data_IF_442077651221
#
_entry.id   IF_442077651221
#
_cell.length_a   1.000
_cell.length_b   1.000
_cell.length_c   1.000
_cell.angle_alpha   90.00
_cell.angle_beta   90.00
_cell.angle_gamma   90.00
#
_symmetry.space_group_name_H-M   'P 1'
#
loop_
_entity.id
_entity.type
_entity.pdbx_description
1 polymer ?
#
# COMPACT_ATOMS: atom_id res chain seq x y z
N UNK A 1 -46.39 11.33 -32.06
CA UNK A 1 -45.09 12.45 -32.72
C UNK A 1 -44.32 13.05 -31.78
N UNK A 2 -44.84 13.99 -30.94
CA UNK A 2 -44.41 15.00 -30.52
C UNK A 2 -43.42 14.41 -29.16
N UNK A 3 -43.92 13.48 -28.11
CA UNK A 3 -43.72 12.83 -27.34
C UNK A 3 -42.22 12.05 -27.60
N UNK A 4 -42.44 11.39 -28.60
CA UNK A 4 -41.12 10.57 -29.06
C UNK A 4 -39.97 11.75 -29.67
N UNK A 5 -40.01 12.51 -30.07
CA UNK A 5 -39.40 13.81 -30.72
C UNK A 5 -38.58 14.53 -29.11
N UNK A 6 -39.86 14.75 -28.88
CA UNK A 6 -38.93 14.93 -27.10
C UNK A 6 -38.33 14.15 -26.14
N UNK A 7 -38.79 12.65 -25.77
CA UNK A 7 -37.99 12.00 -25.84
C UNK A 7 -36.58 11.97 -26.28
N UNK A 8 -35.88 11.68 -27.50
CA UNK A 8 -35.03 11.59 -28.65
C UNK A 8 -34.24 12.55 -28.57
N UNK A 9 -34.61 14.04 -28.24
CA UNK A 9 -34.12 15.10 -28.38
C UNK A 9 -33.53 15.28 -26.27
N UNK A 10 -34.13 15.17 -25.69
CA UNK A 10 -33.95 15.32 -24.47
C UNK A 10 -32.93 13.92 -24.04
N UNK A 11 -32.94 13.05 -24.72
CA UNK A 11 -32.00 11.48 -24.11
C UNK A 11 -31.17 11.74 -25.11
N UNK A 12 -30.82 12.72 -26.55
CA UNK A 12 -29.21 12.74 -26.86
C UNK A 12 -28.72 13.93 -26.47
N UNK A 13 -29.29 15.33 -26.00
CA UNK A 13 -28.53 16.79 -24.83
C UNK A 13 -28.43 15.45 -23.28
N UNK A 14 -29.24 15.35 -22.90
CA UNK A 14 -28.03 14.37 -21.57
C UNK A 14 -27.49 13.30 -22.02
N UNK A 15 -26.93 12.87 -23.08
CA UNK A 15 -25.66 11.59 -23.46
C UNK A 15 -24.25 12.32 -22.74
N UNK A 16 -24.04 13.64 -23.23
CA UNK A 16 -22.42 13.83 -22.75
C UNK A 16 -22.72 13.74 -21.25
N UNK A 17 -23.23 13.77 -20.00
CA UNK A 17 -23.91 13.41 -18.65
C UNK A 17 -23.35 12.31 -18.55
N UNK A 18 -24.00 11.27 -19.10
CA UNK A 18 -23.75 9.83 -18.75
C UNK A 18 -22.85 9.08 -19.29
N UNK A 19 -21.99 9.76 -20.20
CA UNK A 19 -20.55 9.30 -20.88
C UNK A 19 -19.17 10.07 -19.82
N UNK A 20 -19.34 10.82 -19.35
CA UNK A 20 -19.02 11.93 -17.94
C UNK A 20 -19.35 11.13 -16.57
N UNK A 21 -20.21 10.20 -16.23
CA UNK A 21 -20.83 10.03 -15.26
C UNK A 21 -19.75 8.44 -15.20
N UNK A 22 -19.96 7.79 -16.22
CA UNK A 22 -19.60 6.25 -16.72
C UNK A 22 -18.11 6.60 -16.68
N UNK A 23 -16.74 7.72 -17.55
CA UNK A 23 -15.47 8.22 -17.27
C UNK A 23 -15.34 8.11 -15.86
N UNK A 24 -16.24 9.09 -15.10
CA UNK A 24 -15.98 9.18 -13.37
C UNK A 24 -15.97 7.94 -12.54
N UNK A 25 -16.71 6.79 -12.76
CA UNK A 25 -16.96 5.40 -12.25
C UNK A 25 -15.81 4.99 -12.55
N UNK A 26 -15.00 5.01 -13.58
CA UNK A 26 -13.71 4.01 -14.38
C UNK A 26 -12.51 4.72 -13.62
N UNK A 27 -12.54 5.91 -13.09
CA UNK A 27 -11.12 6.77 -12.50
C UNK A 27 -10.89 5.77 -11.64
N UNK A 28 -9.57 6.01 -11.29
CA UNK A 28 -8.95 5.45 -10.35
C UNK A 28 -7.99 6.20 -9.67
N UNK A 29 -7.66 6.61 -8.57
CA UNK A 29 -6.43 7.59 -7.78
C UNK A 29 -5.05 6.75 -8.34
N UNK A 30 -3.87 7.39 -8.56
CA UNK A 30 -2.89 7.16 -8.40
C UNK A 30 -2.91 6.65 -10.12
N UNK A 31 -3.72 6.30 -10.79
CA UNK A 31 -3.40 6.02 -12.55
C UNK A 31 -3.66 7.45 -13.33
N UNK A 32 -2.98 7.48 -13.98
CA UNK A 32 -3.25 8.26 -15.07
C UNK A 32 -4.46 8.53 -15.81
N UNK A 33 -5.68 9.48 -15.90
CA UNK A 33 -7.13 8.94 -16.46
C UNK A 33 -7.21 8.91 -18.35
N UNK A 34 -7.81 8.35 -18.40
CA UNK A 34 -8.18 8.20 -19.90
C UNK A 34 -8.57 9.57 -20.39
N UNK A 35 -8.39 9.99 -21.65
CA UNK A 35 -8.41 11.30 -21.99
C UNK A 35 -10.56 10.97 -22.45
N UNK A 36 -10.54 12.14 -21.76
CA UNK A 36 -12.22 11.94 -21.84
C UNK A 36 -12.66 12.11 -23.13
N UNK A 37 -12.75 11.48 -23.62
CA UNK A 37 -13.67 11.84 -25.33
C UNK A 37 -14.85 12.01 -24.84
N UNK A 38 -15.59 13.15 -24.91
CA UNK A 38 -17.17 13.92 -24.63
C UNK A 38 -17.39 14.96 -25.25
N UNK A 39 -17.46 15.25 -27.28
CA UNK A 39 -17.78 15.63 -27.82
C UNK A 39 -19.39 16.08 -27.17
N UNK A 40 -19.28 17.06 -27.41
CA UNK A 40 -20.67 17.89 -26.88
C UNK A 40 -20.77 19.43 -27.50
N UNK A 41 -22.31 19.77 -28.01
CA UNK A 41 -22.23 21.38 -28.65
C UNK A 41 -22.74 22.13 -28.04
N UNK A 42 -22.83 21.43 -26.52
CA UNK A 42 -23.50 22.70 -25.44
C UNK A 42 -22.17 22.89 -24.44
N UNK A 43 -22.50 24.25 -24.41
CA UNK A 43 -20.93 24.72 -23.34
C UNK A 43 -21.06 24.68 -22.11
N UNK A 44 -22.16 24.38 -21.07
CA UNK A 44 -22.33 24.23 -19.96
C UNK A 44 -21.28 22.97 -19.88
N UNK A 45 -21.96 21.75 -20.63
CA UNK A 45 -21.04 20.46 -20.83
C UNK A 45 -19.49 20.64 -20.97
N UNK A 46 -19.04 21.44 -22.08
CA UNK A 46 -17.73 21.96 -22.47
C UNK A 46 -16.84 22.33 -21.14
N UNK A 47 -17.54 23.06 -20.48
CA UNK A 47 -16.96 23.78 -19.28
C UNK A 47 -16.84 22.95 -18.37
N UNK A 48 -17.69 21.84 -17.71
CA UNK A 48 -17.74 21.00 -16.48
C UNK A 48 -16.81 19.97 -17.01
N UNK A 49 -16.80 19.15 -18.36
CA UNK A 49 -15.78 18.53 -18.54
C UNK A 49 -13.95 18.38 -18.44
N UNK A 50 -13.72 19.76 -19.21
CA UNK A 50 -12.85 20.61 -18.73
C UNK A 50 -12.40 20.77 -17.41
N UNK A 51 -13.55 21.66 -16.42
CA UNK A 51 -13.23 21.42 -14.88
C UNK A 51 -13.06 20.06 -14.44
N UNK A 52 -13.80 19.35 -14.66
CA UNK A 52 -14.01 18.06 -13.93
C UNK A 52 -12.39 17.12 -14.57
N UNK A 53 -11.89 17.33 -15.75
CA UNK A 53 -11.00 16.44 -15.85
C UNK A 53 -9.39 16.85 -15.21
N UNK A 54 -9.38 18.51 -15.52
CA UNK A 54 -8.41 19.33 -14.81
C UNK A 54 -8.84 18.75 -12.88
N UNK A 55 -9.44 19.07 -12.51
CA UNK A 55 -9.87 18.41 -11.44
C UNK A 55 -9.01 16.82 -10.85
N UNK A 56 -9.61 15.68 -11.95
CA UNK A 56 -8.88 14.58 -11.41
C UNK A 56 -7.46 14.13 -12.26
N UNK A 57 -7.14 15.15 -13.15
CA UNK A 57 -5.69 15.28 -13.16
C UNK A 57 -5.15 16.04 -11.99
N UNK A 58 -5.29 16.99 -11.26
CA UNK A 58 -4.75 17.30 -10.06
C UNK A 58 -4.74 16.24 -8.61
N UNK A 59 -5.82 15.90 -8.61
CA UNK A 59 -6.02 14.36 -8.05
C UNK A 59 -5.14 13.83 -8.05
N UNK A 60 -5.04 13.01 -8.71
CA UNK A 60 -3.82 12.03 -9.78
C UNK A 60 -2.23 12.31 -9.07
N UNK A 61 -2.00 14.22 -9.54
CA UNK A 61 -0.94 14.22 -9.33
C UNK A 61 -0.93 14.26 -7.92
N UNK A 62 -1.11 15.16 -7.09
CA UNK A 62 -1.46 14.92 -5.75
C UNK A 62 -1.73 13.87 -4.65
N UNK A 63 -1.92 12.73 -5.29
CA UNK A 63 -1.32 11.37 -5.10
C UNK A 63 -0.53 10.78 -5.27
N UNK A 64 -0.30 10.43 -6.65
CA UNK A 64 1.18 10.73 -6.55
C UNK A 64 2.29 11.22 -6.05
N UNK A 65 2.38 12.10 -5.37
CA UNK A 65 2.95 13.16 -4.90
C UNK A 65 2.98 12.34 -3.73
N UNK A 66 1.89 12.10 -2.69
CA UNK A 66 1.89 12.08 -1.20
C UNK A 66 2.62 10.25 -1.33
N UNK A 67 2.16 9.58 -2.05
CA UNK A 67 3.12 8.09 -2.35
C UNK A 67 4.90 8.85 -2.10
N UNK A 68 5.21 9.16 -3.53
CA UNK A 68 6.87 9.37 -3.59
C UNK A 68 7.19 9.43 -2.28
N UNK A 69 6.32 10.74 -1.72
CA UNK A 69 7.05 11.67 -0.10
C UNK A 69 6.83 10.60 1.22
N UNK A 70 5.70 9.64 1.27
CA UNK A 70 5.78 8.36 2.08
C UNK A 70 7.45 7.27 1.91
N UNK A 71 7.18 7.40 0.26
CA UNK A 71 8.51 6.47 0.34
C UNK A 71 9.53 6.89 0.23
N UNK A 72 9.86 7.99 -0.04
CA UNK A 72 11.07 8.74 0.02
C UNK A 72 11.30 8.86 1.73
N UNK A 73 10.31 9.29 2.66
CA UNK A 73 10.48 9.46 3.89
C UNK A 73 11.16 8.67 4.38
N UNK A 74 10.62 7.12 4.23
CA UNK A 74 10.76 5.98 5.03
C UNK A 74 12.24 5.68 4.67
N UNK A 75 12.70 5.94 3.49
CA UNK A 75 14.46 5.32 3.26
C UNK A 75 15.02 6.23 3.45
N UNK A 76 14.50 7.58 3.91
CA UNK A 76 15.31 8.61 4.48
C UNK A 76 15.53 8.12 6.29
N UNK A 77 14.48 7.46 6.87
CA UNK A 77 14.27 7.14 7.99
C UNK A 77 14.86 5.70 7.85
N UNK A 78 15.02 4.91 7.53
CA UNK A 78 15.82 3.82 7.52
C UNK A 78 17.23 3.95 7.99
N UNK A 79 17.85 4.76 7.08
CA UNK A 79 19.43 5.02 7.18
C UNK A 79 19.70 5.56 8.58
N UNK A 80 19.37 6.66 9.28
CA UNK A 80 20.06 6.90 10.72
C UNK A 80 19.50 6.36 11.56
N UNK A 81 18.16 4.99 11.34
CA UNK A 81 18.02 4.49 12.50
C UNK A 81 18.94 3.27 12.61
N UNK A 82 19.19 3.32 11.27
CA UNK A 82 20.04 1.80 11.78
C UNK A 82 21.65 1.98 11.80
N UNK A 83 22.23 3.50 11.60
CA UNK A 83 23.53 3.75 12.44
C UNK A 83 22.90 3.89 13.85
N UNK A 84 21.69 4.70 14.53
CA UNK A 84 21.84 4.29 15.37
C UNK A 84 22.16 3.06 16.45
N UNK A 85 21.18 2.11 15.60
CA UNK A 85 21.33 0.60 16.02
C UNK A 85 22.88 0.14 15.91
N UNK A 86 23.36 0.30 14.77
CA UNK A 86 24.67 0.24 15.38
C UNK A 86 25.45 0.63 16.07
N UNK A 87 25.74 1.99 16.23
CA UNK A 87 26.62 2.68 17.29
C UNK A 87 26.29 1.92 18.51
N UNK A 88 25.11 2.06 18.89
CA UNK A 88 24.02 1.09 20.55
C UNK A 88 24.65 -0.27 20.63
N UNK A 89 24.53 -0.80 19.42
CA UNK A 89 25.31 -2.36 19.48
C UNK A 89 27.02 -2.10 19.95
N UNK A 90 27.85 -1.30 19.38
CA UNK A 90 29.22 -1.06 19.08
C UNK A 90 29.39 -0.41 20.83
N UNK A 91 28.64 0.44 21.70
CA UNK A 91 28.51 0.63 23.16
C UNK A 91 27.97 -0.30 23.94
N UNK A 92 27.10 -1.23 23.22
CA UNK A 92 27.14 -2.54 24.57
C UNK A 92 28.04 -3.62 24.14
N UNK A 93 28.96 -3.74 23.27
CA UNK A 93 29.79 -4.76 23.55
C UNK A 93 31.75 -3.85 24.05
N UNK A 94 31.32 -2.58 24.92
CA UNK A 94 32.63 -1.94 25.80
C UNK A 94 32.12 -2.55 27.14
N UNK A 95 33.55 -3.47 27.40
CA UNK A 95 34.10 -4.06 28.34
C UNK A 95 33.47 -3.21 29.91
N UNK A 96 33.83 -1.23 29.68
CA UNK A 96 33.94 -0.79 31.18
C UNK A 96 32.06 -0.68 31.29
N UNK A 97 30.85 -1.24 30.41
CA UNK A 97 29.46 -0.98 30.12
C UNK A 97 28.90 -1.41 31.49
N UNK A 98 28.69 -0.85 32.19
CA UNK A 98 27.83 -1.40 34.10
C UNK A 98 26.41 -1.69 33.08
N UNK A 99 25.80 -2.99 34.25
CA UNK A 99 24.82 -3.12 33.83
C UNK A 99 23.56 -2.37 33.65
N UNK A 100 23.35 -1.14 34.41
CA UNK A 100 22.64 0.00 34.18
C UNK A 100 22.61 0.26 32.68
N UNK A 101 23.64 0.45 32.27
CA UNK A 101 23.90 1.31 30.99
C UNK A 101 23.33 0.14 30.01
N UNK A 102 23.87 -0.96 30.03
CA UNK A 102 23.33 -2.38 29.21
C UNK A 102 21.91 -2.28 28.88
N UNK A 103 20.89 -2.27 30.66
CA UNK A 103 19.88 -1.87 30.31
C UNK A 103 19.33 -0.44 29.47
N UNK A 104 19.74 0.07 29.94
CA UNK A 104 19.37 1.41 29.17
C UNK A 104 19.70 1.29 27.39
N UNK A 105 20.94 0.99 26.98
CA UNK A 105 20.89 0.52 25.66
C UNK A 105 20.04 -0.66 25.19
N UNK A 106 19.56 -1.66 25.88
CA UNK A 106 18.12 -2.39 25.45
C UNK A 106 17.14 -1.94 25.27
N UNK A 107 16.87 -0.95 26.51
CA UNK A 107 15.59 -0.07 25.79
C UNK A 107 15.18 0.97 25.08
N UNK A 108 16.42 1.44 24.48
CA UNK A 108 16.68 1.93 23.41
C UNK A 108 16.55 1.60 21.93
N UNK A 109 17.34 0.26 22.08
CA UNK A 109 17.17 -0.53 21.03
C UNK A 109 16.15 -1.03 20.53
N UNK A 110 15.14 -1.16 21.78
CA UNK A 110 13.57 -1.85 21.64
C UNK A 110 13.00 -1.02 21.40
N UNK A 111 13.09 0.78 21.40
CA UNK A 111 12.23 1.62 20.55
C UNK A 111 12.72 1.83 19.28
N UNK A 112 13.84 1.92 19.16
CA UNK A 112 14.34 2.10 17.78
C UNK A 112 14.02 0.57 16.89
N UNK A 113 13.73 -0.37 16.97
CA UNK A 113 12.87 -1.34 16.71
C UNK A 113 11.52 -1.23 16.92
N UNK A 114 10.85 -0.62 17.46
CA UNK A 114 9.37 -0.61 17.26
C UNK A 114 9.23 0.55 16.57
N UNK A 115 9.99 1.64 15.83
CA UNK A 115 9.96 3.01 15.10
C UNK A 115 10.07 2.16 14.01
N UNK A 116 11.34 1.34 13.29
CA UNK A 116 11.76 0.78 12.00
C UNK A 116 10.70 -0.27 11.51
N UNK A 117 9.91 -0.73 12.67
CA UNK A 117 8.66 -1.85 12.22
C UNK A 117 7.33 -0.89 12.02
N UNK A 118 7.04 -0.21 12.69
CA UNK A 118 6.32 0.80 12.55
C UNK A 118 6.09 1.30 11.12
N UNK A 119 7.11 2.27 10.60
CA UNK A 119 7.91 2.95 9.44
C UNK A 119 7.73 1.87 8.56
N UNK A 120 7.95 0.16 8.70
CA UNK A 120 8.19 -0.75 7.36
C UNK A 120 6.40 -0.80 7.33
N UNK A 121 5.29 -0.75 8.40
CA UNK A 121 4.15 -1.20 8.24
C UNK A 121 3.39 -0.07 7.87
N UNK A 122 3.89 0.70 7.86
CA UNK A 122 3.22 2.06 7.24
C UNK A 122 3.56 2.39 5.35
N UNK A 123 5.14 1.64 5.32
CA UNK A 123 5.15 1.75 3.56
C UNK A 123 4.49 0.82 3.39
N UNK A 124 4.43 -0.63 4.16
CA UNK A 124 3.23 -1.45 3.09
C UNK A 124 1.78 -1.28 3.11
N UNK A 125 1.69 -0.27 4.03
CA UNK A 125 -0.14 0.01 4.09
C UNK A 125 -0.34 0.92 2.41
N UNK A 126 0.97 2.19 2.35
CA UNK A 126 0.76 2.84 1.22
C UNK A 126 0.90 2.26 0.06
N UNK A 127 1.90 1.00 -0.17
CA UNK A 127 2.09 0.14 -1.11
C UNK A 127 0.43 -0.59 -1.68
N UNK A 128 -0.06 -1.44 -0.67
CA UNK A 128 -1.36 -1.57 -0.09
C UNK A 128 -2.55 -1.07 -1.22
N UNK A 129 -2.58 0.39 -0.32
CA UNK A 129 -3.31 1.32 -1.21
C UNK A 129 -3.69 2.05 -2.34
N UNK A 130 -2.01 1.84 -2.61
CA UNK A 130 -1.84 2.04 -3.78
C UNK A 130 -1.68 0.73 -5.18
N UNK A 131 -1.89 0.13 -4.86
CA UNK A 131 -2.56 -1.45 -5.35
C UNK A 131 -0.91 -1.67 -6.68
N UNK A 132 0.02 -1.75 -5.05
CA UNK A 132 1.67 -2.63 -5.87
C UNK A 132 1.40 -3.32 -6.29
N UNK A 133 0.94 -4.32 -6.08
CA UNK A 133 0.50 -5.73 -5.99
C UNK A 133 -0.37 -6.32 -7.33
N UNK A 134 -0.06 -5.95 -7.79
CA UNK A 134 -1.36 -6.61 -9.73
C UNK A 134 -0.75 -7.85 -9.66
N UNK A 135 0.04 -8.45 -9.33
CA UNK A 135 0.23 -9.93 -9.26
C UNK A 135 -0.35 -10.71 -8.89
N UNK A 136 -1.18 -11.51 -8.67
CA UNK A 136 -2.35 -12.26 -8.34
C UNK A 136 -2.02 -13.59 -8.25
N UNK A 137 -2.07 -14.90 -7.65
CA UNK A 137 -1.72 -16.03 -7.61
C UNK A 137 -2.38 -17.45 -6.66
N UNK A 138 -3.05 -18.18 -6.91
CA UNK A 138 -3.74 -18.73 -6.20
C UNK A 138 -2.43 -19.37 -5.02
N UNK A 139 -2.92 -18.71 -3.53
CA UNK A 139 -1.72 -19.23 -2.69
C UNK A 139 -2.21 -20.50 -1.77
N UNK A 140 -1.89 -21.22 -1.95
CA UNK A 140 -2.26 -22.51 -0.54
C UNK A 140 -1.30 -21.99 0.26
N UNK A 141 -1.79 -21.72 1.40
CA UNK A 141 -1.27 -21.03 3.09
C UNK A 141 -1.07 -22.40 3.50
N UNK A 142 -1.29 -23.46 3.54
CA UNK A 142 -0.49 -24.96 4.13
C UNK A 142 0.85 -24.86 3.32
N UNK A 143 1.29 -24.72 2.05
CA UNK A 143 2.39 -25.24 1.36
C UNK A 143 3.58 -23.85 1.77
N UNK A 144 2.87 -22.84 2.05
CA UNK A 144 3.12 -21.22 2.28
C UNK A 144 3.73 -21.52 3.74
N UNK A 145 2.96 -21.78 5.19
CA UNK A 145 3.87 -21.76 5.99
C UNK A 145 4.70 -22.98 6.43
N UNK A 146 4.19 -24.19 5.66
CA UNK A 146 5.53 -25.31 5.65
C UNK A 146 7.19 -25.34 5.07
N UNK A 147 6.52 -24.19 3.86
CA UNK A 147 7.57 -23.14 3.59
C UNK A 147 8.64 -22.29 4.74
N UNK A 148 8.27 -21.62 5.31
CA UNK A 148 8.62 -20.79 6.34
C UNK A 148 8.87 -20.94 7.72
N UNK A 149 7.96 -22.26 7.71
CA UNK A 149 8.43 -22.94 9.09
C UNK A 149 9.62 -23.11 9.61
N UNK A 150 10.74 -23.51 8.76
CA UNK A 150 12.01 -24.25 9.16
C UNK A 150 12.65 -22.72 9.97
N UNK A 151 12.32 -21.81 8.69
CA UNK A 151 13.26 -20.14 9.36
C UNK A 151 12.83 -20.29 10.23
N UNK A 152 11.40 -20.17 10.81
CA UNK A 152 11.30 -19.01 12.28
C UNK A 152 11.61 -20.60 12.93
N UNK A 153 11.60 -21.67 13.14
CA UNK A 153 11.98 -22.44 14.38
C UNK A 153 13.75 -22.49 14.55
N UNK A 154 14.25 -21.96 13.55
CA UNK A 154 15.90 -21.87 13.76
C UNK A 154 16.10 -20.37 14.32
N UNK A 155 14.99 -19.57 13.68
CA UNK A 155 15.45 -17.79 14.26
C UNK A 155 14.81 -17.67 15.62
N UNK A 156 13.70 -18.97 16.53
CA UNK A 156 13.80 -18.98 17.66
C UNK A 156 13.77 -19.98 18.86
N UNK A 157 14.63 -20.98 18.03
CA UNK A 157 15.60 -21.74 18.89
C UNK A 157 15.85 -21.53 20.27
N UNK A 158 16.92 -20.23 20.06
CA UNK A 158 17.88 -19.69 21.24
C UNK A 158 16.79 -19.37 22.38
N UNK A 159 15.25 -18.91 22.00
CA UNK A 159 14.35 -18.28 23.12
C UNK A 159 14.11 -19.78 23.60
N UNK A 160 14.41 -21.22 23.92
CA UNK A 160 13.01 -22.40 23.38
C UNK A 160 11.92 -22.08 23.27
N UNK A 161 11.28 -21.66 22.30
CA UNK A 161 10.19 -21.46 21.47
C UNK A 161 10.08 -23.00 21.21
N UNK A 162 8.89 -23.64 21.15
CA UNK A 162 8.80 -24.67 20.24
C UNK A 162 7.16 -23.87 19.59
N UNK A 163 7.66 -24.42 18.10
CA UNK A 163 6.90 -23.93 17.19
C UNK A 163 6.33 -25.04 16.29
N UNK A 164 4.56 -25.10 16.74
CA UNK A 164 3.95 -26.36 16.36
C UNK A 164 3.43 -26.07 15.21
N UNK A 165 2.79 -26.47 14.52
CA UNK A 165 1.67 -26.41 12.97
C UNK A 165 0.84 -27.70 13.12
N UNK A 166 -0.37 -27.31 13.11
CA UNK A 166 -1.37 -28.75 12.77
C UNK A 166 -2.52 -28.23 11.95
N UNK A 167 -2.38 -28.76 10.69
CA UNK A 167 -3.23 -29.05 9.51
C UNK A 167 -4.50 -29.14 10.14
N UNK A 168 -5.96 -28.13 10.22
CA UNK A 168 -7.32 -28.75 9.89
C UNK A 168 -7.90 -28.51 8.68
N UNK A 169 -7.26 -28.03 7.39
CA UNK A 169 -7.98 -27.67 6.42
C UNK A 169 -7.12 -27.41 5.19
N UNK A 170 -6.88 -27.76 3.67
CA UNK A 170 -6.69 -26.93 2.42
C UNK A 170 -6.88 -25.59 2.70
N UNK A 171 -6.53 -24.82 3.01
CA UNK A 171 -7.01 -22.92 2.65
C UNK A 171 -5.97 -22.62 1.73
N UNK A 172 -6.78 -21.94 0.61
CA UNK A 172 -6.90 -21.52 -0.96
C UNK A 172 -7.24 -20.09 -0.65
N UNK A 173 -6.49 -19.18 -1.67
CA UNK A 173 -6.69 -17.40 -1.36
C UNK A 173 -5.94 -16.72 -2.94
N UNK A 174 -6.70 -16.39 -3.55
CA UNK A 174 -6.22 -15.72 -4.30
C UNK A 174 -5.39 -14.45 -4.09
N UNK A 175 -3.88 -13.89 -4.04
CA UNK A 175 -3.68 -12.82 -3.69
C UNK A 175 -2.35 -12.65 -4.00
N UNK A 176 -1.76 -11.66 -3.62
CA UNK A 176 0.00 -11.55 -4.20
C UNK A 176 0.68 -12.26 -2.88
N UNK A 177 2.01 -13.05 -3.64
CA UNK A 177 2.74 -13.93 -2.79
C UNK A 177 3.76 -13.43 -1.94
N UNK A 178 4.05 -12.18 -2.19
CA UNK A 178 4.94 -11.44 -1.24
C UNK A 178 3.94 -10.84 0.21
N UNK A 179 2.61 -10.56 -0.18
CA UNK A 179 1.81 -10.24 0.40
C UNK A 179 1.40 -11.41 1.58
N UNK A 180 0.83 -12.75 0.84
CA UNK A 180 0.99 -13.80 1.78
C UNK A 180 2.04 -14.07 2.64
N UNK A 181 3.08 -14.00 1.70
CA UNK A 181 4.35 -14.13 3.40
C UNK A 181 4.53 -13.04 4.05
N UNK A 182 3.84 -12.06 4.09
CA UNK A 182 4.02 -11.11 4.85
C UNK A 182 3.05 -10.93 6.11
N UNK A 183 1.48 -11.99 5.92
CA UNK A 183 0.58 -12.44 6.63
C UNK A 183 1.16 -13.71 7.44
N UNK A 184 2.14 -14.58 7.43
CA UNK A 184 2.14 -15.40 7.84
C UNK A 184 3.38 -15.31 8.80
#
# INVERSE_FOLDING_TARGET
CILLVSHFVFKSSFRPLYTLVKWLKEYRPGKQPAPLVNETQVEEFKILNTAIQTAMERNTAMYNQQKQFVENASHELQTPLAICMNKLELLSEDPDCTEEQLSEIAGINHTLRGIIKTNKSLLLLSRIDNKQFPDTSEIEFNKLIDRLLPDFKEMYEYKNIQVSYTETGLLTYTMNESLATTLV
#
